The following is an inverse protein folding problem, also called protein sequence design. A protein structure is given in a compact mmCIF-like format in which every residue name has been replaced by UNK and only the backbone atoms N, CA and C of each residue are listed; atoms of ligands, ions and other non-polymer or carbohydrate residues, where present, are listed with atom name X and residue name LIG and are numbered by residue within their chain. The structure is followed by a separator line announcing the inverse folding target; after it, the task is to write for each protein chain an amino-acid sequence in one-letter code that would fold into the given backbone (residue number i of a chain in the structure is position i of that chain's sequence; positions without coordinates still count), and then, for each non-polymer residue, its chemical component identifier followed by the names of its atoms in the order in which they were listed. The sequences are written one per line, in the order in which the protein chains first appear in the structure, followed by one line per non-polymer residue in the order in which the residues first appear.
data_IF_619001930739
#
_entry.id   IF_619001930739
#
_cell.length_a   1.000
_cell.length_b   1.000
_cell.length_c   1.000
_cell.angle_alpha   90.00
_cell.angle_beta   90.00
_cell.angle_gamma   90.00
#
_symmetry.space_group_name_H-M   'P 1'
#
loop_
_entity.id
_entity.type
_entity.pdbx_description
1 polymer ?
#
# COMPACT_ATOMS: atom_id res chain seq x y z
N UNK A 1 7.74 9.29 -11.72
CA UNK A 1 8.60 9.78 -11.06
C UNK A 1 8.23 10.67 -9.87
N UNK A 2 7.55 10.95 -9.43
CA UNK A 2 7.05 11.62 -8.00
C UNK A 2 7.12 10.48 -6.77
N UNK A 3 6.77 9.14 -6.79
CA UNK A 3 6.71 8.86 -5.32
C UNK A 3 7.99 7.65 -5.07
N UNK A 4 8.80 7.85 -5.65
CA UNK A 4 10.43 7.35 -5.33
C UNK A 4 10.85 7.97 -4.11
N UNK A 5 10.73 9.01 -3.97
CA UNK A 5 11.34 9.73 -2.20
C UNK A 5 9.95 8.82 -0.75
N UNK A 6 9.00 8.59 -1.45
CA UNK A 6 8.15 8.23 -0.10
C UNK A 6 8.24 6.95 0.13
N UNK A 7 8.83 5.62 -1.14
CA UNK A 7 9.48 4.37 -0.69
C UNK A 7 10.87 4.48 0.10
N UNK A 8 11.82 5.58 0.09
CA UNK A 8 13.03 5.31 0.93
C UNK A 8 12.56 5.92 2.29
N UNK A 9 11.35 6.41 2.64
CA UNK A 9 10.85 6.44 4.19
C UNK A 9 9.69 6.14 4.84
N UNK A 10 9.57 4.89 4.55
CA UNK A 10 7.97 4.73 5.24
C UNK A 10 7.49 4.74 6.63
N UNK A 11 8.44 5.06 7.27
CA UNK A 11 8.69 5.01 9.13
C UNK A 11 8.05 6.66 8.92
N UNK A 12 8.99 7.52 8.33
CA UNK A 12 8.69 8.72 8.52
C UNK A 12 7.23 8.90 7.99
N UNK A 13 7.04 8.72 6.52
CA UNK A 13 5.57 8.82 6.06
C UNK A 13 4.35 8.19 7.14
N UNK A 14 4.71 7.16 7.87
CA UNK A 14 3.39 7.38 8.92
C UNK A 14 3.71 7.59 9.99
N UNK A 15 4.76 8.15 10.68
CA UNK A 15 4.41 9.59 11.67
C UNK A 15 3.76 10.84 11.13
N UNK A 16 4.17 10.85 10.23
CA UNK A 16 3.77 12.25 9.35
C UNK A 16 2.35 12.06 8.88
N UNK A 17 1.09 10.46 9.30
CA UNK A 17 0.17 10.12 8.80
C UNK A 17 -0.88 10.17 10.40
N UNK A 18 0.11 9.88 11.30
CA UNK A 18 0.00 9.90 12.77
C UNK A 18 -0.29 11.37 13.64
N UNK A 19 0.51 12.43 12.82
CA UNK A 19 0.34 13.90 13.58
C UNK A 19 -0.75 14.24 12.48
N UNK A 20 -0.85 14.34 11.12
CA UNK A 20 -2.13 14.34 10.46
C UNK A 20 -3.32 13.59 11.00
N UNK A 21 -3.79 12.55 11.66
CA UNK A 21 -5.08 12.23 11.85
C UNK A 21 -5.31 12.41 13.79
N UNK A 22 -4.73 13.53 14.28
CA UNK A 22 -4.85 13.82 15.35
C UNK A 22 -4.73 15.35 14.91
N UNK A 23 -4.88 15.87 14.09
CA UNK A 23 -4.81 17.58 13.71
C UNK A 23 -6.17 18.27 13.95
N UNK A 24 -6.04 19.37 14.96
CA UNK A 24 -7.00 20.00 15.10
C UNK A 24 -7.21 20.76 13.77
N UNK A 25 -8.47 21.41 13.15
CA UNK A 25 -8.90 21.71 12.35
C UNK A 25 -8.67 21.28 10.86
N UNK A 26 -8.21 19.86 10.63
CA UNK A 26 -8.08 19.22 9.74
C UNK A 26 -9.20 19.45 8.23
N UNK A 27 -10.69 20.02 9.18
CA UNK A 27 -11.40 20.15 7.68
C UNK A 27 -10.90 21.68 6.66
N UNK A 28 -10.15 22.58 7.63
CA UNK A 28 -9.49 24.08 6.91
C UNK A 28 -8.62 23.81 6.14
N UNK A 29 -7.60 22.00 6.51
CA UNK A 29 -6.31 22.22 5.80
C UNK A 29 -6.63 22.31 4.25
N UNK A 30 -6.10 23.01 3.60
CA UNK A 30 -5.98 22.98 2.22
C UNK A 30 -6.46 21.67 0.79
N UNK A 31 -6.83 21.72 0.25
CA UNK A 31 -7.47 20.88 -0.35
C UNK A 31 -5.99 19.65 -1.07
N UNK A 32 -5.19 20.26 -1.58
CA UNK A 32 -3.69 19.29 -2.15
C UNK A 32 -3.10 18.75 -1.26
N UNK A 33 -3.47 19.11 0.36
CA UNK A 33 -2.32 18.72 1.68
C UNK A 33 -3.26 17.42 1.65
N UNK A 34 -4.45 17.41 1.50
CA UNK A 34 -5.02 16.18 1.81
C UNK A 34 -4.88 15.49 1.11
N UNK A 35 -4.90 15.35 -0.59
CA UNK A 35 -3.95 14.50 -1.38
C UNK A 35 -2.89 14.35 -1.22
N UNK A 36 -2.32 14.92 -0.58
CA UNK A 36 -1.04 14.42 -0.41
C UNK A 36 -1.07 13.27 0.71
N UNK A 37 -1.68 12.93 1.97
CA UNK A 37 -1.96 12.78 2.34
C UNK A 37 -2.80 11.38 2.79
N UNK A 38 -3.63 11.68 1.30
CA UNK A 38 -4.01 10.09 0.78
C UNK A 38 -3.17 9.46 -0.06
N UNK A 39 -1.93 10.03 -0.57
CA UNK A 39 -1.11 9.66 -1.37
C UNK A 39 0.37 8.74 -0.41
N UNK A 40 0.36 9.34 1.13
CA UNK A 40 1.11 8.36 2.07
C UNK A 40 0.27 7.40 2.69
N UNK A 41 -1.04 7.34 2.63
CA UNK A 41 -1.78 6.28 2.84
C UNK A 41 -2.05 5.11 2.60
N UNK A 42 -1.69 5.30 1.00
CA UNK A 42 -1.10 4.21 0.03
C UNK A 42 -0.17 4.21 -0.08
N UNK A 43 1.16 4.52 0.17
CA UNK A 43 2.41 4.10 0.28
C UNK A 43 2.47 3.16 1.14
N UNK A 44 2.82 3.86 2.39
CA UNK A 44 2.60 3.01 3.50
C UNK A 44 1.57 1.88 3.50
N UNK A 45 0.66 1.77 3.11
CA UNK A 45 -0.10 0.60 2.63
C UNK A 45 0.29 -0.75 1.94
N UNK A 46 0.80 -0.31 1.09
CA UNK A 46 1.29 -1.08 0.05
C UNK A 46 2.62 -1.53 0.32
N UNK A 47 3.72 -0.78 1.22
CA UNK A 47 4.69 -0.99 1.70
C UNK A 47 4.76 -2.12 2.98
N UNK A 48 3.01 -2.08 3.88
CA UNK A 48 2.97 -2.79 4.81
C UNK A 48 1.76 -3.96 4.76
N UNK A 49 1.74 -3.79 3.87
CA UNK A 49 0.53 -4.93 3.28
C UNK A 49 0.59 -5.44 3.34
N UNK A 50 1.03 -6.90 4.33
CA UNK A 50 1.23 -8.36 4.09
C UNK A 50 0.60 -9.20 3.05
N UNK A 51 0.30 -8.72 1.81
CA UNK A 51 -0.43 -9.16 0.90
C UNK A 51 0.53 -10.29 -0.16
N UNK A 52 0.46 -11.38 0.67
CA UNK A 52 1.02 -12.30 -0.40
C UNK A 52 0.28 -12.86 -0.83
N UNK A 53 0.51 -12.65 -2.15
CA UNK A 53 -0.25 -13.33 -3.09
C UNK A 53 -0.86 -14.86 -3.07
N UNK A 54 -2.35 -15.49 -3.10
CA UNK A 54 -2.00 -16.63 -2.85
C UNK A 54 -1.24 -17.25 -3.55
N UNK A 55 -0.49 -18.40 -3.13
CA UNK A 55 0.14 -19.43 -4.72
C UNK A 55 -0.74 -20.03 -5.23
N UNK A 56 -0.14 -19.44 -6.60
CA UNK A 56 -1.13 -19.93 -7.72
C UNK A 56 -1.23 -21.26 -7.32
N UNK A 57 -2.39 -22.09 -7.21
CA UNK A 57 -2.63 -23.49 -7.12
C UNK A 57 -1.83 -23.67 -8.29
N UNK A 58 -0.64 -24.87 -7.99
CA UNK A 58 0.03 -25.41 -8.43
C UNK A 58 -1.05 -26.50 -9.67
N UNK A 59 -1.14 -26.13 -10.79
CA UNK A 59 -2.08 -27.17 -11.32
C UNK A 59 -1.32 -28.01 -11.31
N UNK A 60 -1.79 -29.69 -11.22
CA UNK A 60 -1.46 -30.70 -11.17
C UNK A 60 -1.67 -31.06 -12.81
N UNK A 61 -0.63 -30.84 -13.34
CA UNK A 61 -0.54 -31.54 -14.89
C UNK A 61 -0.77 -33.20 -14.43
N UNK A 62 -2.09 -34.13 -14.36
CA UNK A 62 -2.05 -35.68 -14.16
C UNK A 62 -1.90 -35.08 -15.61
N UNK A 63 -0.33 -35.98 -15.97
CA UNK A 63 -0.20 -36.84 -17.11
C UNK A 63 -0.23 -38.24 -17.35
N UNK A 64 -0.98 -38.97 -16.60
CA UNK A 64 -1.38 -40.19 -17.10
C UNK A 64 -3.16 -40.61 -17.09
N UNK A 65 -3.44 -39.32 -17.91
CA UNK A 65 -4.89 -40.15 -18.62
C UNK A 65 -4.30 -41.06 -19.90
N UNK A 66 -3.96 -42.55 -19.72
CA UNK A 66 -4.08 -43.06 -20.94
C UNK A 66 -5.53 -43.06 -21.20
N UNK A 67 -6.08 -43.23 -22.49
CA UNK A 67 -7.12 -43.55 -22.88
C UNK A 67 -6.66 -45.12 -22.97
N UNK A 68 -7.10 -46.02 -22.36
CA UNK A 68 -7.44 -47.30 -22.86
C UNK A 68 -8.90 -47.54 -23.40
#
# INVERSE_FOLDING_TARGET
MVLKYIGLAPGFAREVLEVYDTWEGKETVPWKLKELMLIFRIEVRKRYNPYVPPEKPKIKILRDARLD
#
